data_IF_693994674208
#
_entry.id   IF_693994674208
#
_cell.length_a   1.000
_cell.length_b   1.000
_cell.length_c   1.000
_cell.angle_alpha   90.00
_cell.angle_beta   90.00
_cell.angle_gamma   90.00
#
_symmetry.space_group_name_H-M   'P 1'
#
loop_
_entity.id
_entity.type
_entity.pdbx_description
1 polymer ?
#
# COMPACT_ATOMS: atom_id res chain seq x y z
N UNK A 1 -0.55 -27.22 -18.50
CA UNK A 1 -1.58 -27.90 -19.28
C UNK A 1 -2.00 -29.02 -18.59
N UNK A 2 -3.26 -29.59 -18.76
CA UNK A 2 -4.01 -30.47 -17.92
C UNK A 2 -3.67 -32.44 -18.64
N UNK A 3 -2.95 -32.93 -18.25
CA UNK A 3 -2.32 -33.98 -19.15
C UNK A 3 -3.48 -35.40 -18.95
N UNK A 4 -4.42 -35.10 -19.47
CA UNK A 4 -5.61 -36.40 -19.20
C UNK A 4 -4.94 -37.01 -20.43
N UNK A 5 -5.95 -37.74 -20.64
CA UNK A 5 -5.64 -39.07 -22.40
C UNK A 5 -6.94 -37.95 -23.33
N UNK A 6 -7.53 -37.37 -22.38
CA UNK A 6 -8.63 -36.34 -23.25
C UNK A 6 -7.74 -35.10 -24.37
N UNK A 7 -7.03 -34.50 -23.40
CA UNK A 7 -5.94 -33.66 -24.00
C UNK A 7 -5.02 -33.74 -24.67
N UNK A 8 -4.57 -35.45 -25.35
CA UNK A 8 -4.07 -35.87 -25.98
C UNK A 8 -3.48 -34.76 -27.35
N UNK A 9 -4.57 -35.18 -28.05
CA UNK A 9 -4.31 -34.19 -29.12
C UNK A 9 -4.53 -32.79 -29.19
N UNK A 10 -4.88 -32.32 -28.16
CA UNK A 10 -4.31 -30.96 -27.56
C UNK A 10 -2.55 -30.57 -27.70
N UNK A 11 -2.28 -31.72 -26.94
CA UNK A 11 -0.65 -31.76 -26.96
C UNK A 11 0.04 -31.75 -27.98
N UNK A 12 -0.42 -32.33 -29.34
CA UNK A 12 0.43 -32.65 -30.26
C UNK A 12 0.28 -30.92 -30.57
N UNK A 13 -0.84 -30.44 -30.97
CA UNK A 13 -1.30 -29.20 -31.42
C UNK A 13 -0.30 -27.95 -30.50
N UNK A 14 -0.60 -28.21 -29.15
CA UNK A 14 0.18 -27.57 -28.79
C UNK A 14 1.94 -27.26 -29.08
N UNK A 15 2.30 -28.78 -29.22
CA UNK A 15 3.46 -28.71 -29.90
C UNK A 15 4.31 -27.71 -30.99
N UNK A 16 2.88 -27.91 -32.00
CA UNK A 16 3.14 -27.02 -33.43
C UNK A 16 3.14 -25.53 -32.57
N UNK A 17 1.78 -25.25 -32.10
CA UNK A 17 1.64 -23.41 -31.93
C UNK A 17 2.55 -23.16 -31.18
N UNK A 18 3.31 -24.50 -30.15
CA UNK A 18 4.54 -23.45 -29.56
C UNK A 18 5.61 -22.58 -29.72
N UNK A 19 5.85 -23.50 -31.25
CA UNK A 19 6.83 -22.77 -32.43
C UNK A 19 6.44 -21.45 -32.62
N UNK A 20 5.35 -21.53 -32.84
CA UNK A 20 4.61 -20.18 -33.65
C UNK A 20 4.26 -18.65 -32.49
N UNK A 21 3.64 -19.55 -31.12
CA UNK A 21 3.35 -18.52 -29.94
C UNK A 21 5.02 -17.90 -30.10
N UNK A 22 5.80 -18.71 -29.83
CA UNK A 22 7.16 -17.67 -29.79
C UNK A 22 7.59 -17.28 -30.46
N UNK A 23 7.54 -17.34 -32.18
CA UNK A 23 7.87 -16.43 -33.14
C UNK A 23 7.38 -15.29 -32.83
N UNK A 24 5.92 -15.46 -32.45
CA UNK A 24 4.75 -14.10 -32.54
C UNK A 24 5.10 -13.21 -31.21
N UNK A 25 5.87 -14.03 -30.26
CA UNK A 25 5.83 -13.17 -28.66
C UNK A 25 7.17 -12.37 -29.08
N UNK A 26 8.08 -13.06 -29.85
CA UNK A 26 9.44 -12.22 -30.10
C UNK A 26 9.19 -11.74 -31.27
N UNK A 27 8.24 -11.23 -31.88
CA UNK A 27 7.95 -9.97 -32.47
C UNK A 27 7.25 -8.77 -31.70
N UNK A 28 7.08 -9.44 -30.70
CA UNK A 28 6.08 -8.29 -30.17
C UNK A 28 7.51 -7.60 -28.59
N UNK A 29 8.23 -8.49 -27.86
CA UNK A 29 9.15 -8.49 -27.12
C UNK A 29 10.41 -9.72 -27.14
N UNK A 30 11.43 -8.81 -26.85
CA UNK A 30 12.70 -9.51 -27.28
C UNK A 30 13.16 -10.09 -25.79
N UNK A 31 12.46 -10.09 -24.52
CA UNK A 31 12.60 -10.18 -23.61
C UNK A 31 11.53 -11.05 -23.08
N UNK A 32 11.60 -12.54 -22.98
CA UNK A 32 10.67 -12.98 -22.76
C UNK A 32 10.88 -14.50 -22.39
N UNK A 33 10.54 -15.27 -21.37
CA UNK A 33 10.85 -16.40 -20.77
C UNK A 33 9.42 -17.81 -21.15
N UNK A 34 9.83 -18.75 -21.28
CA UNK A 34 8.34 -19.74 -21.36
C UNK A 34 8.68 -20.97 -20.25
N UNK A 35 7.64 -21.32 -19.83
CA UNK A 35 8.01 -22.62 -19.09
C UNK A 35 6.69 -23.46 -19.30
N UNK A 36 6.87 -24.79 -18.81
CA UNK A 36 5.67 -25.93 -19.15
C UNK A 36 5.53 -26.35 -17.49
N UNK A 37 4.19 -26.55 -17.40
CA UNK A 37 4.05 -27.78 -16.01
C UNK A 37 2.69 -28.31 -16.87
N UNK A 38 2.45 -29.65 -16.14
CA UNK A 38 1.27 -30.64 -16.35
C UNK A 38 0.47 -30.55 -15.22
N UNK A 39 -0.77 -30.94 -15.54
CA UNK A 39 -1.47 -31.87 -14.19
C UNK A 39 -2.45 -32.48 -14.29
N UNK A 40 -2.64 -33.78 -13.51
CA UNK A 40 -4.22 -34.08 -13.64
C UNK A 40 -4.96 -33.85 -12.37
N UNK A 41 -5.11 -35.10 -11.86
CA UNK A 41 -5.50 -34.67 -10.38
C UNK A 41 -4.46 -35.52 -9.29
N UNK A 42 -5.03 -35.08 -7.98
CA UNK A 42 -4.71 -36.00 -6.77
C UNK A 42 -4.35 -37.56 -6.68
N UNK A 43 -3.55 -38.34 -6.53
CA UNK A 43 -3.09 -39.32 -7.01
C UNK A 43 -3.23 -40.25 -6.12
N UNK A 44 -4.66 -39.86 -5.23
CA UNK A 44 -5.53 -41.24 -4.77
C UNK A 44 -6.78 -41.06 -4.93
N UNK A 45 -7.70 -41.85 -4.51
CA UNK A 45 -9.16 -42.57 -4.30
C UNK A 45 -9.64 -40.99 -4.19
N UNK A 46 -10.88 -40.67 -4.76
CA UNK A 46 -11.99 -41.23 -5.64
C UNK A 46 -11.04 -40.52 -6.77
N UNK A 47 -10.27 -39.57 -6.98
CA UNK A 47 -9.58 -38.79 -8.05
C UNK A 47 -9.07 -40.27 -9.48
N UNK A 48 -8.49 -40.48 -8.56
CA UNK A 48 -7.20 -41.56 -9.35
C UNK A 48 -7.20 -43.10 -8.84
N UNK A 49 -7.73 -44.18 -9.65
CA UNK A 49 -7.00 -45.30 -9.47
C UNK A 49 -6.08 -45.55 -8.83
N UNK A 50 -5.93 -45.33 -7.29
CA UNK A 50 -4.64 -46.41 -6.71
C UNK A 50 -3.93 -48.08 -7.04
N UNK A 51 -4.68 -48.36 -7.71
CA UNK A 51 -4.36 -50.08 -7.86
C UNK A 51 -2.79 -49.38 -9.14
N UNK A 52 -1.75 -50.37 -8.72
CA UNK A 52 -0.72 -50.36 -9.41
C UNK A 52 -0.73 -50.26 -10.98
N UNK A 53 -0.33 -49.30 -11.33
CA UNK A 53 -0.36 -48.58 -12.88
C UNK A 53 0.23 -50.07 -13.45
N UNK A 54 -0.65 -50.13 -14.64
CA UNK A 54 -0.36 -51.19 -15.86
C UNK A 54 -0.12 -50.35 -17.34
N UNK A 55 1.19 -50.31 -17.22
CA UNK A 55 2.01 -49.53 -18.58
C UNK A 55 1.25 -50.20 -19.83
N UNK A 56 0.97 -51.63 -19.73
CA UNK A 56 0.27 -52.50 -20.53
C UNK A 56 -1.34 -52.04 -21.20
N UNK A 57 -2.21 -51.07 -20.15
CA UNK A 57 -3.73 -50.40 -20.41
C UNK A 57 -3.05 -49.13 -21.15
N UNK A 58 -2.46 -48.56 -20.64
CA UNK A 58 -2.16 -47.34 -21.45
C UNK A 58 -0.47 -47.40 -21.82
N UNK A 59 0.01 -47.68 -22.91
CA UNK A 59 1.60 -48.01 -23.39
C UNK A 59 1.89 -46.61 -23.41
N UNK A 60 1.03 -45.26 -23.69
CA UNK A 60 1.97 -44.12 -24.24
C UNK A 60 1.59 -43.14 -22.84
N UNK A 61 0.80 -43.75 -21.80
CA UNK A 61 0.55 -43.14 -20.81
C UNK A 61 1.59 -43.32 -19.10
N UNK A 62 1.59 -42.31 -18.77
CA UNK A 62 2.65 -42.15 -17.27
C UNK A 62 1.87 -42.87 -15.83
N UNK A 63 2.31 -42.83 -14.74
CA UNK A 63 1.59 -43.14 -13.48
C UNK A 63 1.14 -41.87 -13.27
N UNK A 64 -0.14 -41.59 -12.95
CA UNK A 64 -0.96 -40.50 -12.67
C UNK A 64 -0.26 -39.91 -11.39
N UNK A 65 -0.63 -38.37 -11.64
CA UNK A 65 0.13 -37.46 -10.65
C UNK A 65 -0.77 -36.16 -10.72
N UNK A 66 -0.99 -35.64 -9.79
CA UNK A 66 -0.97 -33.76 -9.08
C UNK A 66 -0.88 -33.06 -10.24
N UNK A 67 0.42 -32.60 -9.92
CA UNK A 67 0.84 -31.68 -10.93
C UNK A 67 2.84 -31.80 -11.09
N UNK A 68 2.93 -31.62 -12.30
CA UNK A 68 4.21 -31.22 -12.15
C UNK A 68 5.25 -30.36 -13.06
N UNK A 69 6.12 -29.46 -12.47
CA UNK A 69 6.90 -28.76 -13.47
C UNK A 69 8.15 -29.55 -14.12
N UNK A 70 7.60 -29.55 -15.85
CA UNK A 70 8.60 -30.27 -16.51
C UNK A 70 9.25 -29.32 -16.82
N UNK A 71 9.27 -27.76 -17.40
CA UNK A 71 10.28 -26.62 -17.31
C UNK A 71 10.43 -25.52 -16.99
N UNK A 72 11.23 -25.03 -15.67
CA UNK A 72 11.46 -24.03 -15.67
C UNK A 72 11.45 -22.76 -16.78
N UNK A 73 11.35 -21.74 -16.53
CA UNK A 73 11.40 -20.80 -17.28
C UNK A 73 12.78 -20.52 -17.87
N UNK A 74 12.11 -20.33 -19.54
CA UNK A 74 13.84 -20.07 -19.95
C UNK A 74 13.54 -19.53 -21.14
N UNK A 75 14.40 -18.73 -21.88
CA UNK A 75 14.08 -18.34 -23.01
C UNK A 75 14.88 -19.02 -24.61
N UNK A 76 15.10 -20.32 -24.52
CA UNK A 76 15.06 -21.06 -25.28
C UNK A 76 13.85 -21.95 -25.52
N UNK A 77 13.00 -21.28 -26.98
CA UNK A 77 11.79 -21.73 -27.79
C UNK A 77 12.36 -23.67 -27.64
N UNK A 78 13.30 -24.23 -28.21
CA UNK A 78 13.19 -25.38 -28.52
C UNK A 78 13.07 -26.41 -27.72
N UNK A 79 13.89 -26.02 -26.28
CA UNK A 79 13.68 -26.64 -25.25
C UNK A 79 12.57 -26.43 -24.68
N UNK A 80 11.85 -25.60 -24.75
CA UNK A 80 9.81 -25.61 -24.84
C UNK A 80 9.18 -26.59 -25.42
N UNK A 81 9.60 -26.47 -26.99
CA UNK A 81 8.70 -27.43 -27.83
C UNK A 81 9.19 -28.85 -27.64
N UNK A 82 10.39 -29.58 -27.39
CA UNK A 82 11.04 -30.91 -26.89
C UNK A 82 9.98 -31.09 -25.47
N UNK A 83 10.24 -30.12 -24.10
CA UNK A 83 9.39 -30.56 -23.06
C UNK A 83 8.09 -30.82 -23.76
N UNK A 84 7.04 -30.05 -24.07
CA UNK A 84 5.62 -30.64 -24.67
C UNK A 84 5.86 -31.64 -24.93
N UNK A 85 6.75 -31.96 -25.88
CA UNK A 85 6.31 -33.03 -26.73
C UNK A 85 7.10 -34.58 -25.75
N UNK A 86 7.78 -34.31 -25.49
CA UNK A 86 8.48 -35.79 -24.12
C UNK A 86 7.47 -35.70 -23.21
N UNK A 87 6.58 -34.67 -22.68
CA UNK A 87 5.69 -34.83 -21.52
C UNK A 87 4.57 -36.13 -21.58
N UNK A 88 4.67 -36.88 -21.04
CA UNK A 88 3.50 -37.92 -21.50
C UNK A 88 2.13 -37.72 -20.69
N UNK A 89 1.13 -38.33 -21.35
CA UNK A 89 -0.49 -38.36 -20.42
C UNK A 89 -0.10 -38.91 -19.55
N UNK A 90 -1.57 -38.97 -18.45
CA UNK A 90 -1.89 -40.03 -17.57
C UNK A 90 -3.29 -40.25 -17.80
N UNK A 91 -3.79 -41.14 -16.64
CA UNK A 91 -5.53 -40.94 -16.77
C UNK A 91 -5.84 -41.23 -15.00
N UNK A 92 -7.26 -40.22 -15.14
CA UNK A 92 -8.03 -40.56 -13.47
C UNK A 92 -9.37 -41.34 -13.99
N UNK A 93 -10.11 -40.64 -13.22
CA UNK A 93 -11.46 -42.03 -13.18
C UNK A 93 -12.44 -40.73 -12.98
N UNK A 94 -12.44 -39.98 -12.25
CA UNK A 94 -13.33 -38.74 -12.37
C UNK A 94 -13.53 -37.73 -13.21
N UNK A 95 -14.22 -36.66 -13.98
CA UNK A 95 -14.09 -35.80 -14.64
C UNK A 95 -13.61 -34.33 -14.41
N UNK A 96 -14.08 -33.96 -12.94
CA UNK A 96 -13.20 -32.47 -12.78
C UNK A 96 -11.73 -32.94 -12.59
N UNK A 97 -10.39 -32.15 -12.89
CA UNK A 97 -9.62 -32.01 -12.83
C UNK A 97 -8.57 -31.25 -11.44
N UNK A 98 -7.83 -31.82 -10.98
CA UNK A 98 -7.12 -31.19 -10.41
C UNK A 98 -5.96 -29.78 -10.97
N UNK A 99 -6.47 -28.73 -11.68
CA UNK A 99 -6.00 -28.01 -12.20
C UNK A 99 -5.40 -26.81 -10.80
N UNK A 100 -5.83 -26.42 -10.12
CA UNK A 100 -5.86 -25.64 -9.26
C UNK A 100 -4.79 -25.81 -7.92
N UNK A 101 -4.34 -27.48 -8.01
CA UNK A 101 -2.87 -27.32 -7.51
C UNK A 101 -2.01 -27.25 -8.00
N UNK A 102 -1.78 -27.09 -9.48
CA UNK A 102 -1.04 -26.95 -10.56
C UNK A 102 -0.71 -25.59 -10.28
N UNK A 103 -1.97 -24.89 -10.47
CA UNK A 103 -1.79 -23.43 -10.70
C UNK A 103 -1.26 -22.52 -9.26
N UNK A 104 -1.72 -22.96 -8.59
CA UNK A 104 -1.47 -22.99 -6.53
C UNK A 104 0.37 -22.94 -6.64
N UNK A 105 0.80 -24.16 -6.77
CA UNK A 105 1.93 -24.55 -6.86
C UNK A 105 2.57 -23.87 -7.86
N UNK A 106 2.52 -23.14 -9.45
CA UNK A 106 3.36 -22.30 -10.33
C UNK A 106 3.08 -20.78 -9.70
N UNK A 107 2.37 -20.66 -8.89
CA UNK A 107 2.56 -19.05 -8.70
C UNK A 107 3.30 -19.46 -7.25
N UNK A 108 3.32 -20.14 -6.11
CA UNK A 108 4.49 -19.64 -5.08
C UNK A 108 5.47 -20.26 -5.04
N UNK A 109 5.94 -21.33 -6.44
CA UNK A 109 7.14 -21.75 -6.19
C UNK A 109 8.10 -20.92 -6.98
N UNK A 110 8.88 -19.98 -6.85
CA UNK A 110 9.00 -18.65 -7.69
C UNK A 110 10.53 -19.21 -8.20
N UNK A 111 11.26 -19.78 -6.79
CA UNK A 111 12.48 -20.10 -7.71
C UNK A 111 12.87 -21.45 -8.46
N UNK A 112 11.41 -22.27 -8.43
CA UNK A 112 11.58 -23.73 -8.87
C UNK A 112 10.99 -23.40 -10.67
N UNK A 113 10.10 -22.72 -10.88
CA UNK A 113 9.63 -21.91 -11.76
C UNK A 113 10.50 -21.00 -12.30
N UNK A 114 11.34 -20.76 -11.91
CA UNK A 114 12.28 -19.53 -12.11
C UNK A 114 11.75 -18.43 -12.83
N UNK A 115 10.78 -17.38 -11.68
CA UNK A 115 10.06 -16.54 -12.30
C UNK A 115 10.82 -15.55 -11.71
N UNK A 116 11.04 -14.38 -12.99
CA UNK A 116 12.00 -13.04 -12.92
C UNK A 116 11.16 -12.10 -11.94
N UNK A 117 11.75 -11.58 -11.20
CA UNK A 117 11.93 -10.00 -10.31
C UNK A 117 10.57 -9.30 -11.01
N UNK A 118 11.31 -8.58 -12.02
CA UNK A 118 11.10 -7.24 -13.12
C UNK A 118 10.00 -8.04 -14.06
N UNK A 119 8.65 -8.73 -14.51
CA UNK A 119 8.40 -9.45 -15.62
C UNK A 119 6.82 -9.09 -15.54
N UNK A 120 6.08 -9.41 -16.81
CA UNK A 120 5.07 -9.89 -16.10
C UNK A 120 4.71 -10.80 -16.28
N UNK A 121 4.68 -11.71 -15.25
CA UNK A 121 3.74 -13.23 -15.06
C UNK A 121 2.59 -13.38 -15.79
N UNK A 122 2.69 -14.54 -16.88
CA UNK A 122 1.28 -14.94 -17.24
C UNK A 122 0.98 -16.46 -16.98
N UNK A 123 0.27 -17.28 -16.78
CA UNK A 123 -0.18 -18.12 -16.54
C UNK A 123 -1.21 -18.80 -17.48
N UNK A 124 -1.09 -19.48 -18.60
CA UNK A 124 -2.08 -20.16 -19.09
C UNK A 124 -2.08 -21.66 -19.06
N UNK A 125 -3.35 -21.69 -18.54
CA UNK A 125 -4.20 -22.62 -17.89
C UNK A 125 -5.19 -23.30 -18.62
N UNK A 126 -5.04 -24.50 -19.32
CA UNK A 126 -5.25 -25.01 -20.56
C UNK A 126 -6.06 -26.53 -20.18
N UNK A 127 -7.39 -27.02 -20.40
CA UNK A 127 -7.69 -28.18 -20.23
C UNK A 127 -9.43 -28.26 -20.66
N UNK A 128 -9.91 -29.32 -21.31
CA UNK A 128 -10.74 -29.51 -21.64
C UNK A 128 -12.41 -30.22 -20.65
N UNK A 129 -12.43 -30.19 -19.34
CA UNK A 129 -12.65 -30.36 -18.18
C UNK A 129 -12.91 -28.89 -17.37
N UNK A 130 -13.93 -29.92 -16.16
CA UNK A 130 -14.44 -29.07 -15.18
C UNK A 130 -13.02 -29.17 -14.34
N UNK A 131 -12.85 -27.98 -13.13
CA UNK A 131 -11.98 -28.26 -11.71
C UNK A 131 -12.71 -28.61 -10.64
N UNK A 132 -11.44 -29.18 -9.85
CA UNK A 132 -11.74 -29.30 -8.13
C UNK A 132 -11.80 -28.06 -7.71
N UNK A 133 -12.33 -27.65 -6.47
CA UNK A 133 -11.98 -26.77 -5.92
C UNK A 133 -12.03 -27.09 -4.03
N UNK A 134 -11.80 -26.18 -3.48
CA UNK A 134 -11.49 -26.64 -1.93
C UNK A 134 -12.73 -27.10 -1.47
N UNK A 135 -12.70 -27.99 -0.29
CA UNK A 135 -13.92 -29.12 0.13
C UNK A 135 -13.93 -30.33 -0.47
N UNK A 136 -13.88 -30.53 -1.95
CA UNK A 136 -13.43 -31.85 -2.53
C UNK A 136 -12.62 -32.35 -2.28
N UNK A 137 -11.54 -31.93 -1.41
CA UNK A 137 -10.73 -33.01 -1.23
C UNK A 137 -10.78 -33.79 -0.12
N UNK A 138 -11.98 -33.46 0.87
CA UNK A 138 -12.74 -34.47 2.33
C UNK A 138 -12.77 -35.51 0.83
N UNK A 139 -13.49 -35.84 -0.23
CA UNK A 139 -13.83 -37.06 -0.49
C UNK A 139 -12.61 -38.13 -0.49
N UNK A 140 -11.63 -37.98 -0.88
CA UNK A 140 -10.34 -38.60 -0.69
C UNK A 140 -9.22 -38.61 0.40
N UNK A 141 -10.83 -38.01 1.50
CA UNK A 141 -9.86 -38.07 3.19
C UNK A 141 -9.00 -36.95 3.60
N UNK A 142 -8.90 -36.29 2.58
CA UNK A 142 -8.28 -34.46 2.57
C UNK A 142 -8.96 -33.73 3.25
N UNK A 143 -8.51 -33.14 4.32
CA UNK A 143 -8.91 -32.18 5.09
C UNK A 143 -8.40 -31.47 5.53
N UNK A 144 -7.10 -31.19 5.62
CA UNK A 144 -6.45 -29.97 5.80
C UNK A 144 -6.43 -29.09 4.56
N UNK A 145 -6.78 -28.16 5.02
CA UNK A 145 -6.73 -26.83 3.95
C UNK A 145 -5.60 -26.46 3.12
N UNK A 146 -5.30 -25.69 1.92
CA UNK A 146 -3.90 -25.24 1.26
C UNK A 146 -3.59 -24.35 2.21
N UNK A 147 -1.87 -24.83 2.29
CA UNK A 147 -1.45 -23.64 3.22
C UNK A 147 -0.77 -22.34 2.27
N UNK A 148 -0.85 -22.29 0.75
CA UNK A 148 -0.78 -21.28 0.02
C UNK A 148 1.22 -21.39 -0.38
N UNK A 149 1.73 -22.44 0.17
CA UNK A 149 3.54 -23.02 0.13
C UNK A 149 3.91 -23.68 -1.10
N UNK A 150 5.14 -23.49 -1.39
CA UNK A 150 5.68 -24.12 -2.26
C UNK A 150 6.06 -25.58 -1.99
N UNK A 151 5.61 -26.71 -2.72
CA UNK A 151 6.06 -28.09 -2.35
C UNK A 151 6.39 -29.14 -3.14
N UNK A 152 7.22 -28.05 -4.14
CA UNK A 152 7.87 -29.16 -4.98
C UNK A 152 9.11 -29.57 -4.78
N UNK A 153 9.41 -30.95 -5.22
CA UNK A 153 10.19 -31.22 -4.91
C UNK A 153 11.34 -31.17 -6.08
N UNK A 154 12.62 -31.76 -5.98
CA UNK A 154 13.66 -31.53 -7.02
C UNK A 154 13.49 -32.18 -8.01
N UNK A 155 12.33 -33.20 -8.52
CA UNK A 155 11.81 -33.42 -9.94
C UNK A 155 10.48 -32.25 -10.55
N UNK A 156 10.66 -31.36 -9.70
CA UNK A 156 9.41 -30.62 -10.30
C UNK A 156 8.47 -31.23 -9.84
N UNK A 157 7.93 -32.49 -8.89
CA UNK A 157 6.53 -32.87 -8.48
C UNK A 157 6.13 -32.13 -7.26
N UNK A 158 4.58 -32.28 -7.84
CA UNK A 158 3.70 -31.78 -6.36
C UNK A 158 3.78 -33.04 -5.09
N UNK A 159 4.50 -32.70 -4.05
CA UNK A 159 4.46 -33.94 -3.14
C UNK A 159 3.15 -33.95 -2.07
N UNK A 160 2.20 -32.75 -2.03
CA UNK A 160 1.81 -32.86 -0.65
C UNK A 160 0.08 -32.68 -1.44
N UNK A 161 0.28 -33.52 -2.22
CA UNK A 161 -1.82 -33.83 -3.04
C UNK A 161 -2.51 -34.47 -2.39
N UNK A 162 -1.69 -35.59 -1.64
CA UNK A 162 -2.42 -36.36 -0.10
C UNK A 162 -2.57 -35.62 0.94
N UNK A 163 -1.60 -34.69 0.89
CA UNK A 163 -1.92 -33.88 2.66
C UNK A 163 -3.08 -32.39 1.99
N UNK A 164 -2.49 -32.05 1.23
CA UNK A 164 -3.45 -30.80 1.82
C UNK A 164 -4.81 -30.53 0.30
N UNK A 165 -5.96 -30.26 0.46
CA UNK A 165 -6.87 -29.46 -0.20
C UNK A 165 -6.47 -28.87 -1.18
N UNK A 166 -7.54 -28.77 -1.93
CA UNK A 166 -7.60 -28.15 -3.33
C UNK A 166 -7.80 -26.54 -3.25
N UNK A 167 -6.84 -25.62 -3.18
CA UNK A 167 -7.11 -24.31 -3.45
C UNK A 167 -8.15 -23.72 -3.66
N UNK A 168 -9.01 -22.26 -2.46
CA UNK A 168 -9.96 -21.90 -2.68
C UNK A 168 -9.88 -20.89 -3.84
N UNK A 169 -10.96 -20.98 -5.34
CA UNK A 169 -10.91 -19.74 -6.42
C UNK A 169 -10.92 -18.36 -5.85
N UNK A 170 -11.69 -17.95 -4.63
CA UNK A 170 -12.33 -16.97 -4.05
C UNK A 170 -11.81 -15.82 -3.83
N UNK A 171 -10.51 -16.24 -3.36
CA UNK A 171 -9.40 -14.83 -2.84
C UNK A 171 -8.71 -13.99 -3.68
N UNK A 172 -8.15 -15.00 -4.30
CA UNK A 172 -6.48 -14.36 -5.10
C UNK A 172 -6.51 -14.09 -6.75
N UNK A 173 -7.73 -14.71 -7.91
CA UNK A 173 -7.60 -15.06 -9.06
C UNK A 173 -8.73 -13.85 -9.80
N UNK A 174 -8.40 -12.73 -9.28
CA UNK A 174 -9.38 -11.58 -9.81
C UNK A 174 -8.25 -10.66 -10.49
N UNK A 175 -8.71 -10.06 -11.76
CA UNK A 175 -8.05 -9.34 -12.33
C UNK A 175 -7.90 -8.27 -11.53
N UNK A 176 -7.05 -7.64 -10.46
CA UNK A 176 -7.38 -6.71 -10.04
C UNK A 176 -6.30 -6.13 -9.96
N UNK A 177 -6.37 -4.55 -9.19
CA UNK A 177 -5.04 -3.74 -8.60
C UNK A 177 -5.66 -3.47 -7.09
N UNK A 178 -4.65 -3.85 -6.70
CA UNK A 178 -4.59 -3.35 -5.36
C UNK A 178 -3.76 -2.61 -4.92
N UNK A 179 -3.86 -1.15 -4.17
CA UNK A 179 -2.27 -0.67 -3.37
C UNK A 179 -2.52 -0.85 -2.42
N UNK A 180 -1.09 -1.06 -2.08
CA UNK A 180 -0.10 -1.57 -0.70
C UNK A 180 0.05 -0.16 0.00
N UNK A 181 0.11 0.45 1.03
CA UNK A 181 0.89 1.40 1.63
C UNK A 181 1.90 0.85 2.87
N UNK A 182 3.23 0.98 2.73
CA UNK A 182 3.87 1.03 3.86
C UNK A 182 4.46 1.58 4.68
N UNK A 183 5.06 1.80 5.73
CA UNK A 183 5.58 2.93 6.48
C UNK A 183 5.23 3.89 7.38
N UNK A 184 3.77 3.33 7.03
CA UNK A 184 3.15 4.62 7.90
C UNK A 184 3.20 4.39 9.94
N UNK A 185 3.22 5.72 10.36
CA UNK A 185 3.31 5.72 11.71
C UNK A 185 2.06 6.14 12.05
N UNK A 186 1.88 6.38 13.53
CA UNK A 186 0.53 6.71 14.50
C UNK A 186 0.25 8.37 14.25
N UNK A 187 1.85 8.80 13.58
CA UNK A 187 1.92 10.31 13.64
C UNK A 187 0.89 10.52 12.66
N UNK A 188 0.17 9.64 11.28
CA UNK A 188 0.13 10.13 10.41
C UNK A 188 -1.18 9.37 9.92
N UNK A 189 -2.12 10.05 9.22
CA UNK A 189 -3.25 8.78 8.22
C UNK A 189 -3.04 9.15 7.08
N UNK A 190 -3.06 7.66 6.32
CA UNK A 190 -3.20 7.68 4.63
C UNK A 190 -4.48 7.40 4.51
N UNK A 191 -4.99 8.43 3.21
CA UNK A 191 -6.21 7.55 2.87
C UNK A 191 -6.38 7.34 1.28
N UNK A 192 -6.45 6.71 1.19
CA UNK A 192 -6.60 6.37 -0.64
C UNK A 192 -8.24 6.09 -1.46
N UNK A 193 -7.93 6.56 -2.40
CA UNK A 193 -9.38 6.83 -2.92
C UNK A 193 -8.93 6.36 -4.91
N UNK A 194 -9.67 5.78 -4.84
CA UNK A 194 -9.38 4.88 -6.49
C UNK A 194 -10.28 5.18 -7.58
N UNK A 195 -10.15 5.79 -8.78
CA UNK A 195 -10.55 5.97 -10.16
C UNK A 195 -10.86 4.71 -10.93
N UNK A 196 -11.64 3.83 -10.55
CA UNK A 196 -11.28 2.54 -11.88
C UNK A 196 -11.41 2.85 -13.30
N UNK A 197 -12.49 1.91 -13.79
CA UNK A 197 -13.61 2.39 -14.63
C UNK A 197 -14.73 3.35 -14.51
N UNK A 198 -15.42 3.37 -13.73
CA UNK A 198 -15.83 4.88 -12.51
C UNK A 198 -15.41 5.41 -13.15
N UNK A 199 -16.53 6.65 -13.29
CA UNK A 199 -15.75 7.93 -14.05
C UNK A 199 -15.65 8.63 -12.20
N UNK A 200 -15.78 8.26 -11.50
CA UNK A 200 -16.04 8.49 -9.82
C UNK A 200 -14.96 8.24 -9.08
N UNK A 201 -14.64 9.14 -7.99
CA UNK A 201 -13.44 8.57 -7.36
C UNK A 201 -13.87 8.27 -5.99
N UNK A 202 -13.85 6.92 -5.31
CA UNK A 202 -14.21 6.03 -4.27
C UNK A 202 -13.34 5.96 -3.55
N UNK A 203 -13.48 6.42 -2.07
CA UNK A 203 -12.77 5.24 -1.08
C UNK A 203 -12.62 4.32 -1.07
N UNK A 204 -11.79 3.60 -1.86
CA UNK A 204 -11.00 1.88 -1.99
C UNK A 204 -9.52 1.96 -2.28
N UNK A 205 -9.27 0.94 -2.15
CA UNK A 205 -7.76 0.15 -2.00
C UNK A 205 -7.40 -0.34 -3.36
N UNK A 206 -8.58 -0.67 -4.17
CA UNK A 206 -8.81 -1.86 -4.65
C UNK A 206 -9.81 -1.45 -6.09
N UNK A 207 -9.61 -1.95 -7.29
CA UNK A 207 -9.87 -1.33 -8.74
C UNK A 207 -10.13 -3.05 -9.35
N UNK A 208 -11.34 -3.99 -9.06
CA UNK A 208 -11.65 -5.21 -10.06
C UNK A 208 -12.15 -5.01 -11.50
N UNK A 209 -12.18 -6.40 -12.03
CA UNK A 209 -12.64 -6.39 -13.62
C UNK A 209 -11.52 -5.29 -14.73
N UNK A 210 -10.55 -4.89 -14.42
CA UNK A 210 -9.45 -4.04 -15.24
C UNK A 210 -9.45 -5.14 -16.57
N UNK A 211 -9.37 -4.75 -17.64
CA UNK A 211 -8.44 -5.58 -18.95
C UNK A 211 -7.19 -4.81 -18.87
N UNK A 212 -6.26 -5.47 -20.10
CA UNK A 212 -4.91 -5.15 -20.40
C UNK A 212 -5.23 -3.81 -21.43
N UNK A 213 -4.55 -2.89 -20.69
CA UNK A 213 -4.31 -1.32 -21.52
C UNK A 213 -5.61 -0.23 -20.45
N UNK A 214 -6.26 -1.04 -19.31
CA UNK A 214 -7.17 0.12 -18.88
C UNK A 214 -6.24 0.94 -17.59
N UNK A 215 -6.34 2.45 -17.56
CA UNK A 215 -5.79 2.57 -16.86
C UNK A 215 -6.59 3.24 -15.49
N UNK A 216 -6.31 3.11 -14.40
CA UNK A 216 -6.47 3.39 -12.89
C UNK A 216 -5.41 4.14 -12.38
N UNK A 217 -6.73 5.19 -11.52
CA UNK A 217 -6.30 6.33 -11.07
C UNK A 217 -6.63 6.07 -9.61
N UNK A 218 -5.25 6.35 -8.68
CA UNK A 218 -5.39 6.16 -7.18
C UNK A 218 -4.83 7.65 -6.41
N UNK A 219 -5.76 8.41 -5.69
CA UNK A 219 -5.28 9.59 -4.96
C UNK A 219 -5.24 9.39 -3.84
N UNK A 220 -3.86 9.41 -3.47
CA UNK A 220 -3.21 9.29 -1.99
C UNK A 220 -3.38 10.19 -1.19
N UNK A 221 -4.17 10.38 -0.31
CA UNK A 221 -4.17 11.63 0.71
C UNK A 221 -3.46 11.34 2.20
N UNK A 222 -2.90 12.14 2.14
CA UNK A 222 -1.61 11.70 3.58
C UNK A 222 -2.05 13.14 4.67
N UNK A 223 -2.38 13.03 5.80
CA UNK A 223 -2.68 13.74 7.01
C UNK A 223 -1.84 13.65 7.93
N UNK A 224 -1.03 14.59 8.79
CA UNK A 224 -0.65 14.42 9.67
C UNK A 224 -1.35 14.95 11.15
N UNK A 225 -1.07 13.85 11.85
CA UNK A 225 -2.38 14.15 13.35
C UNK A 225 -2.05 14.59 14.12
N UNK A 226 -0.46 14.01 14.61
CA UNK A 226 0.46 14.62 15.82
C UNK A 226 1.78 15.14 15.06
N UNK A 227 2.23 15.76 16.21
CA UNK A 227 3.77 15.68 16.35
C UNK A 227 4.53 14.98 17.18
N UNK A 228 5.20 13.93 16.60
CA UNK A 228 6.10 13.31 17.72
C UNK A 228 7.04 14.14 18.76
N UNK A 229 7.35 13.89 19.95
CA UNK A 229 8.01 14.72 20.39
C UNK A 229 9.98 14.02 20.11
N UNK A 230 9.86 13.33 20.14
CA UNK A 230 10.80 12.59 19.24
C UNK A 230 11.50 13.38 17.72
N UNK A 231 12.47 14.01 17.44
CA UNK A 231 12.65 14.98 16.26
C UNK A 231 13.39 13.55 15.05
N UNK A 232 13.57 12.41 15.77
CA UNK A 232 14.39 11.31 14.52
C UNK A 232 12.27 10.87 14.04
N UNK A 233 12.05 10.86 14.89
CA UNK A 233 10.29 10.61 14.22
C UNK A 233 9.70 11.40 13.49
N UNK A 234 10.68 12.54 13.19
CA UNK A 234 9.86 14.01 12.46
C UNK A 234 10.26 12.95 10.47
N UNK A 235 10.74 12.38 10.49
CA UNK A 235 11.41 12.27 8.68
C UNK A 235 10.50 10.76 9.27
N UNK A 236 9.34 10.65 7.89
CA UNK A 236 9.04 8.97 7.56
C UNK A 236 8.98 8.53 6.24
N UNK A 237 9.58 7.57 5.82
CA UNK A 237 9.51 6.83 4.70
C UNK A 237 7.86 6.17 4.16
N UNK A 238 7.20 6.81 3.57
CA UNK A 238 6.16 5.68 3.07
C UNK A 238 6.67 5.00 1.49
N UNK A 239 6.30 3.69 1.73
CA UNK A 239 6.39 2.77 -0.05
C UNK A 239 4.86 2.70 -0.01
N UNK A 240 4.55 3.14 -1.24
CA UNK A 240 3.08 2.57 -2.41
C UNK A 240 3.64 1.92 -3.64
N UNK A 241 2.75 0.62 -3.35
CA UNK A 241 3.00 -0.38 -4.56
C UNK A 241 1.77 -0.61 -4.63
N UNK A 242 1.36 -0.93 -5.91
CA UNK A 242 0.97 -2.29 -6.38
C UNK A 242 0.98 -3.75 -5.69
N UNK A 243 -0.07 -4.49 -5.27
CA UNK A 243 0.08 -5.96 -4.83
C UNK A 243 0.57 -6.82 -5.94
N UNK A 244 1.84 -7.40 -5.91
CA UNK A 244 2.51 -8.21 -6.88
C UNK A 244 3.16 -7.69 -7.66
N UNK A 245 3.88 -6.42 -7.72
CA UNK A 245 4.57 -5.67 -8.43
C UNK A 245 5.70 -4.63 -7.33
N UNK A 246 6.29 -5.43 -8.30
CA UNK A 246 8.10 -4.55 -6.89
C UNK A 246 8.78 -3.16 -7.43
N UNK A 247 8.20 -2.54 -8.19
CA UNK A 247 7.84 -1.05 -8.24
C UNK A 247 7.13 -0.33 -7.53
N UNK A 248 7.56 0.94 -6.53
CA UNK A 248 6.78 1.17 -5.42
C UNK A 248 7.40 2.56 -5.58
N UNK A 249 6.01 3.61 -5.56
CA UNK A 249 6.46 5.22 -5.29
C UNK A 249 6.58 5.10 -3.87
N UNK A 250 8.21 5.92 -3.20
CA UNK A 250 8.52 5.82 -2.20
C UNK A 250 8.42 7.79 -2.04
N UNK A 251 7.51 7.92 -0.62
CA UNK A 251 7.48 9.38 -0.22
C UNK A 251 8.39 9.26 0.94
N UNK A 252 9.39 10.44 0.62
CA UNK A 252 9.80 10.76 1.95
C UNK A 252 9.57 12.17 2.60
N UNK A 253 8.34 12.11 4.04
CA UNK A 253 8.21 13.02 4.36
C UNK A 253 8.67 13.24 5.80
N UNK A 254 8.68 14.65 5.55
CA UNK A 254 9.32 15.89 7.09
C UNK A 254 8.01 16.52 7.50
N UNK A 255 8.00 16.32 8.79
CA UNK A 255 7.13 16.60 9.46
C UNK A 255 7.66 18.49 9.91
N UNK A 256 6.95 19.56 9.89
CA UNK A 256 7.68 20.58 10.39
C UNK A 256 6.45 20.65 11.37
N UNK A 257 7.44 20.15 12.53
CA UNK A 257 6.47 20.82 14.14
C UNK A 257 7.47 21.50 15.08
N UNK A 258 8.16 22.28 14.55
CA UNK A 258 8.89 23.21 15.34
C UNK A 258 8.91 24.80 14.20
N UNK A 259 8.96 25.83 14.62
CA UNK A 259 9.46 27.24 13.78
C UNK A 259 10.90 26.97 13.99
N UNK A 260 11.60 28.15 13.13
CA UNK A 260 12.92 28.51 12.56
C UNK A 260 12.75 29.33 14.06
N UNK A 261 12.05 30.25 14.43
CA UNK A 261 12.23 31.32 15.35
C UNK A 261 12.03 30.33 16.56
N UNK A 262 11.99 29.55 17.05
CA UNK A 262 11.80 28.89 18.23
C UNK A 262 13.33 27.88 18.51
N UNK A 263 14.18 28.01 17.01
CA UNK A 263 15.50 27.37 17.83
C UNK A 263 16.72 28.31 17.68
N UNK A 264 17.71 27.89 19.09
CA UNK A 264 18.49 28.60 19.56
C UNK A 264 19.49 28.91 18.15
N UNK A 265 19.50 30.72 18.06
CA UNK A 265 20.82 31.05 16.84
C UNK A 265 19.69 32.23 15.97
N UNK A 266 18.53 32.09 16.08
CA UNK A 266 17.48 32.57 15.43
C UNK A 266 17.21 34.42 15.90
N UNK A 267 16.58 35.05 15.17
CA UNK A 267 16.81 36.51 15.79
C UNK A 267 15.66 36.16 16.62
N UNK A 268 14.64 35.42 16.56
CA UNK A 268 13.04 35.21 17.28
C UNK A 268 13.32 34.60 18.60
N UNK A 269 14.41 33.89 18.74
CA UNK A 269 14.79 33.27 20.14
C UNK A 269 16.30 34.22 20.98
N UNK A 270 15.66 34.24 21.63
CA UNK A 270 16.94 34.47 23.30
C UNK A 270 16.30 34.17 24.64
N UNK A 271 17.27 33.17 24.62
CA UNK A 271 17.10 32.83 26.31
C UNK A 271 17.27 33.66 26.99
N UNK A 272 17.07 33.68 28.49
CA UNK A 272 16.43 34.53 29.64
C UNK A 272 16.35 35.84 29.01
N UNK A 273 15.38 36.25 28.29
CA UNK A 273 15.34 37.77 26.85
C UNK A 273 15.09 38.87 28.20
N UNK A 274 15.62 40.18 28.01
CA UNK A 274 14.92 40.81 29.05
C UNK A 274 13.34 41.18 29.03
N UNK A 275 12.96 40.95 27.87
CA UNK A 275 11.71 41.47 27.81
C UNK A 275 10.56 40.69 28.32
N UNK A 276 11.19 39.16 28.30
CA UNK A 276 10.45 37.94 29.44
C UNK A 276 10.93 38.10 31.15
N UNK A 277 11.48 39.35 31.64
CA UNK A 277 11.76 39.44 33.05
C UNK A 277 13.21 38.57 33.12
N UNK A 278 13.70 38.31 32.40
CA UNK A 278 15.29 37.50 32.15
C UNK A 278 15.06 36.27 33.07
N UNK A 279 13.67 35.74 33.32
CA UNK A 279 13.32 34.46 33.80
C UNK A 279 12.18 33.73 33.10
N UNK A 280 12.87 33.72 31.61
CA UNK A 280 11.72 33.08 30.24
C UNK A 280 12.50 33.24 29.36
N UNK A 281 12.30 32.67 28.62
CA UNK A 281 12.71 32.80 26.88
C UNK A 281 11.99 33.47 25.74
N UNK A 282 12.39 34.15 25.04
CA UNK A 282 11.42 34.76 24.46
C UNK A 282 11.64 33.60 22.92
N UNK A 283 10.69 33.24 22.37
CA UNK A 283 10.17 32.30 21.29
C UNK A 283 9.08 33.35 20.62
N UNK A 284 10.02 33.39 19.43
CA UNK A 284 8.51 33.77 17.69
C UNK A 284 7.50 34.69 18.37
N UNK A 285 8.06 36.08 19.11
CA UNK A 285 6.81 37.14 19.34
C UNK A 285 6.24 36.82 20.56
N UNK A 286 6.80 35.95 21.51
CA UNK A 286 5.94 35.65 23.03
C UNK A 286 7.15 34.94 24.07
N UNK A 287 6.85 35.24 25.25
CA UNK A 287 7.63 34.70 26.03
C UNK A 287 6.90 33.50 26.55
N UNK A 288 8.62 32.16 27.03
CA UNK A 288 8.24 31.08 27.26
C UNK A 288 8.92 31.04 29.15
N UNK A 289 8.10 31.60 29.68
CA UNK A 289 8.49 31.20 31.52
C UNK A 289 8.63 30.09 31.76
N UNK A 290 9.81 30.42 33.16
CA UNK A 290 10.97 29.35 33.47
C UNK A 290 9.55 28.65 34.63
N UNK A 291 10.13 27.14 34.86
CA UNK A 291 9.49 26.59 36.17
C UNK A 291 9.00 27.77 36.97
N UNK A 292 8.06 28.09 38.06
CA UNK A 292 7.68 28.97 39.00
C UNK A 292 6.94 30.58 38.07
N UNK A 293 7.35 30.60 37.34
CA UNK A 293 6.65 32.04 36.51
C UNK A 293 6.03 31.89 36.17
N UNK A 294 5.12 33.17 35.87
CA UNK A 294 3.69 33.27 34.51
C UNK A 294 3.58 34.70 34.43
N UNK A 295 2.34 34.72 33.24
CA UNK A 295 2.66 36.07 32.90
C UNK A 295 2.98 36.34 31.72
N UNK A 296 1.78 37.28 30.47
CA UNK A 296 2.88 37.25 29.44
C UNK A 296 3.98 37.79 28.66
N UNK A 297 4.83 38.01 30.15
CA UNK A 297 6.50 38.76 30.30
C UNK A 297 7.07 37.87 31.31
N UNK A 298 6.25 37.07 32.13
CA UNK A 298 7.30 36.37 32.90
C UNK A 298 7.48 37.16 34.19
N UNK A 299 6.81 38.00 34.56
CA UNK A 299 6.80 39.37 35.42
C UNK A 299 6.10 39.16 36.76
N UNK A 300 5.29 37.50 36.64
CA UNK A 300 5.25 36.80 38.49
C UNK A 300 5.47 35.55 38.91
N UNK A 301 5.90 35.48 40.48
CA UNK A 301 6.14 34.19 40.46
C UNK A 301 5.10 33.42 41.50
N UNK A 302 5.07 32.22 40.90
CA UNK A 302 3.51 31.37 41.89
C UNK A 302 3.94 31.52 42.74
N UNK A 303 4.97 31.94 43.80
CA UNK A 303 5.25 31.87 44.96
C UNK A 303 5.42 32.68 45.92
N UNK A 304 4.70 33.95 45.20
CA UNK A 304 5.00 35.01 46.08
C UNK A 304 3.00 35.77 46.51
N UNK A 305 3.36 36.50 47.22
CA UNK A 305 2.38 37.13 47.72
C UNK A 305 1.52 38.13 46.45
N UNK A 306 0.20 37.65 46.45
CA UNK A 306 -0.92 38.62 45.41
C UNK A 306 -0.33 39.46 44.79
N UNK A 307 0.27 38.98 43.44
CA UNK A 307 0.55 40.37 42.51
C UNK A 307 -1.30 40.36 42.17
N UNK A 308 -1.50 41.79 42.22
CA UNK A 308 -2.43 42.59 41.53
C UNK A 308 -2.74 42.60 39.88
N UNK A 309 -3.32 41.70 39.59
CA UNK A 309 -3.54 41.43 38.54
C UNK A 309 -4.97 42.23 38.07
N UNK A 310 -4.64 43.17 37.21
CA UNK A 310 -6.30 43.70 36.41
C UNK A 310 -7.12 42.14 35.87
N UNK A 311 -8.88 41.98 36.15
CA UNK A 311 -9.72 41.09 35.52
C UNK A 311 -9.43 41.55 33.85
N UNK A 312 -9.18 42.78 33.65
CA UNK A 312 -9.34 43.36 32.61
C UNK A 312 -8.35 42.26 31.63
N UNK A 313 -7.64 41.91 31.63
CA UNK A 313 -6.12 41.24 30.81
C UNK A 313 -6.48 39.93 30.50
N UNK A 314 -7.82 39.60 31.72
CA UNK A 314 -8.25 37.87 31.13
C UNK A 314 -9.63 37.93 30.19
N UNK A 315 -10.27 39.29 29.84
CA UNK A 315 -11.82 39.71 29.30
C UNK A 315 -11.09 39.77 27.66
N UNK A 316 -11.36 38.90 26.65
CA UNK A 316 -11.66 38.84 25.31
C UNK A 316 -12.05 40.13 25.13
N UNK A 317 -13.19 41.07 25.44
CA UNK A 317 -13.80 42.29 25.36
C UNK A 317 -14.31 42.97 26.78
N UNK A 318 -14.08 44.28 26.76
CA UNK A 318 -14.85 44.40 28.25
C UNK A 318 -16.33 44.35 28.67
N UNK A 319 -16.72 43.61 27.76
CA UNK A 319 -18.36 43.12 27.84
C UNK A 319 -18.06 41.49 28.07
N UNK A 320 -17.26 40.64 28.13
CA UNK A 320 -16.65 39.65 28.09
C UNK A 320 -16.83 38.85 29.55
N UNK A 321 -17.24 37.99 29.99
CA UNK A 321 -16.64 37.09 31.35
C UNK A 321 -15.13 37.22 31.01
N UNK A 322 -14.55 37.27 32.72
CA UNK A 322 -12.55 36.53 33.16
C UNK A 322 -12.90 35.73 32.79
N UNK A 323 -11.61 34.73 32.27
CA UNK A 323 -11.44 33.32 31.45
C UNK A 323 -12.89 33.29 30.88
N UNK A 324 -13.69 33.67 30.80
CA UNK A 324 -14.64 32.96 30.08
C UNK A 324 -15.79 32.14 30.71
N UNK A 325 -16.01 32.35 32.30
CA UNK A 325 -16.18 31.86 33.27
C UNK A 325 -15.54 30.65 33.71
N UNK A 326 -14.62 30.06 33.19
CA UNK A 326 -14.16 28.50 33.53
C UNK A 326 -12.90 28.90 34.17
N UNK A 327 -12.19 29.87 34.94
CA UNK A 327 -11.32 29.86 35.46
C UNK A 327 -11.36 31.02 36.23
N UNK A 328 -9.93 30.96 37.23
CA UNK A 328 -9.63 32.60 37.80
C UNK A 328 -8.53 33.04 37.08
N UNK A 329 -8.59 34.33 36.82
CA UNK A 329 -7.29 35.40 35.79
C UNK A 329 -6.27 35.41 37.68
N UNK A 330 -5.10 35.12 36.70
CA UNK A 330 -3.74 34.91 37.85
C UNK A 330 -2.98 35.82 37.01
N UNK A 331 -2.41 37.01 37.50
CA UNK A 331 -1.46 37.27 36.45
C UNK A 331 -1.71 37.34 35.11
N UNK A 332 -2.70 37.80 34.58
CA UNK A 332 -3.26 38.08 33.36
C UNK A 332 -3.50 37.17 32.62
N UNK A 333 -3.42 35.66 33.40
CA UNK A 333 -3.57 34.74 32.45
C UNK A 333 -4.80 33.86 32.98
N UNK A 334 -5.61 33.30 32.05
CA UNK A 334 -6.80 32.46 32.42
C UNK A 334 -6.32 30.56 33.35
N UNK A 335 -6.27 30.70 34.11
CA UNK A 335 -5.69 29.39 35.12
C UNK A 335 -7.34 28.56 35.39
N UNK A 336 -7.73 27.43 34.40
CA UNK A 336 -8.79 26.50 34.50
C UNK A 336 -8.88 26.16 35.74
N UNK A 337 -10.28 25.89 36.00
CA UNK A 337 -10.98 25.23 37.70
C UNK A 337 -10.62 23.76 37.10
N UNK A 338 -9.56 23.11 37.45
CA UNK A 338 -9.63 21.21 37.10
C UNK A 338 -11.02 20.95 37.79
N UNK A 339 -11.87 19.93 37.44
CA UNK A 339 -12.80 19.34 37.53
C UNK A 339 -12.71 18.19 38.22
N UNK A 340 -11.13 17.31 38.20
CA UNK A 340 -10.80 16.48 38.65
C UNK A 340 -9.29 16.18 38.65
N UNK A 341 -8.92 16.35 40.14
CA UNK A 341 -7.67 16.14 40.80
C UNK A 341 -6.99 17.48 41.56
N UNK A 342 -6.18 17.54 42.22
CA UNK A 342 -5.79 18.89 43.22
C UNK A 342 -4.23 19.04 42.96
N UNK A 343 -3.84 18.60 41.90
CA UNK A 343 -2.40 19.70 41.64
C UNK A 343 -1.74 19.26 40.23
N UNK A 344 -2.68 20.06 39.14
CA UNK A 344 -2.14 20.58 37.74
C UNK A 344 -2.98 21.83 37.61
N UNK A 345 -2.17 22.82 37.48
CA UNK A 345 -2.93 23.87 37.21
C UNK A 345 -2.71 23.68 35.79
N UNK A 346 -3.92 24.12 34.86
CA UNK A 346 -3.27 23.89 33.67
C UNK A 346 -4.16 25.41 32.82
N UNK A 347 -3.68 25.66 31.29
CA UNK A 347 -3.62 27.24 31.08
C UNK A 347 -5.22 26.75 29.94
N UNK A 348 -6.33 27.72 30.36
CA UNK A 348 -7.24 27.11 29.68
C UNK A 348 -7.53 27.13 28.13
N UNK A 349 -7.78 26.14 27.36
CA UNK A 349 -7.43 26.13 25.82
C UNK A 349 -8.24 26.72 25.03
N UNK A 350 -8.19 27.91 24.50
CA UNK A 350 -8.72 28.31 23.09
C UNK A 350 -7.47 28.19 22.28
N UNK A 351 -6.70 27.49 22.15
CA UNK A 351 -6.05 27.66 20.88
C UNK A 351 -6.56 26.62 19.63
N UNK A 352 -7.36 26.94 18.70
CA UNK A 352 -7.71 26.18 17.47
C UNK A 352 -6.40 26.34 17.01
N UNK A 353 -5.33 25.39 17.13
CA UNK A 353 -4.26 25.57 16.45
C UNK A 353 -4.81 25.34 14.94
N UNK A 354 -4.65 26.23 13.79
CA UNK A 354 -4.74 26.08 12.83
C UNK A 354 -3.72 25.34 12.00
N UNK A 355 -3.61 24.24 11.98
CA UNK A 355 -2.87 23.12 11.71
C UNK A 355 -3.27 23.38 10.00
N UNK A 356 -2.11 24.07 9.55
CA UNK A 356 -2.66 24.22 8.22
C UNK A 356 -2.16 22.85 7.33
N UNK A 357 -3.16 22.23 7.38
CA UNK A 357 -3.05 20.43 6.57
C UNK A 357 -2.16 20.75 5.14
N UNK A 358 -1.15 20.61 5.40
CA UNK A 358 -0.53 20.61 4.37
C UNK A 358 -0.56 18.96 3.35
N UNK A 359 -1.78 19.19 2.76
CA UNK A 359 -2.49 17.75 1.87
C UNK A 359 -1.74 17.92 0.91
N UNK A 360 -0.53 17.10 1.14
CA UNK A 360 0.07 16.47 -0.41
C UNK A 360 -0.88 15.48 -1.02
N UNK A 361 -1.27 16.28 -2.30
CA UNK A 361 -2.10 14.88 -2.77
C UNK A 361 -0.78 14.35 -3.90
N UNK A 362 -0.76 13.03 -4.36
CA UNK A 362 -0.36 12.15 -5.04
C UNK A 362 -0.93 11.38 -6.00
N UNK A 363 -1.03 11.76 -7.24
CA UNK A 363 -1.99 11.23 -8.53
C UNK A 363 -0.99 10.17 -9.01
N UNK A 364 -1.73 8.53 -8.79
CA UNK A 364 -1.33 7.69 -9.21
C UNK A 364 -1.88 7.08 -10.63
N UNK A 365 -1.17 6.95 -11.85
CA UNK A 365 -1.32 6.35 -12.89
C UNK A 365 -0.80 5.44 -12.96
N UNK A 366 -1.69 3.77 -12.81
CA UNK A 366 -0.70 3.13 -13.72
C UNK A 366 -2.26 2.33 -14.27
N UNK A 367 -1.55 1.37 -15.88
CA UNK A 367 -2.52 0.56 -16.02
C UNK A 367 -2.16 -0.89 -16.29
N UNK A 368 -3.83 -1.58 -15.79
CA UNK A 368 -3.51 -2.74 -16.00
C UNK A 368 -2.96 -3.50 -17.30
N UNK A 369 -2.03 -4.22 -16.76
CA UNK A 369 -0.58 -5.04 -17.79
C UNK A 369 -0.33 -6.17 -17.75
N UNK A 370 -0.66 -6.92 -19.23
CA UNK A 370 0.38 -8.29 -19.12
C UNK A 370 1.86 -8.00 -20.03
N UNK A 371 2.17 -6.60 -19.81
CA UNK A 371 3.29 -6.63 -20.47
C UNK A 371 4.24 -4.99 -20.05
N UNK A 372 3.92 -4.51 -19.21
CA UNK A 372 4.43 -3.13 -19.21
C UNK A 372 3.59 -2.13 -18.13
N UNK A 373 4.10 -1.98 -16.99
CA UNK A 373 3.40 -0.52 -16.18
C UNK A 373 4.27 -0.12 -16.41
N UNK A 374 3.83 1.36 -16.52
CA UNK A 374 4.68 2.77 -16.19
C UNK A 374 3.58 3.35 -15.19
N UNK A 375 4.70 3.37 -14.29
CA UNK A 375 4.44 4.34 -13.41
C UNK A 375 4.61 5.98 -13.04
N UNK A 376 3.17 6.35 -13.58
CA UNK A 376 3.20 7.74 -13.92
C UNK A 376 2.94 8.32 -13.09
N UNK A 377 3.98 8.81 -12.04
CA UNK A 377 3.90 10.05 -10.81
C UNK A 377 3.32 11.43 -11.55
N UNK A 378 2.25 12.02 -10.97
CA UNK A 378 2.31 13.27 -11.29
C UNK A 378 2.47 14.02 -10.16
N UNK A 379 3.84 14.28 -10.02
CA UNK A 379 4.51 15.15 -8.71
C UNK A 379 4.32 16.35 -8.16
N UNK A 380 3.54 16.99 -7.23
CA UNK A 380 3.82 18.52 -7.31
C UNK A 380 5.27 18.65 -6.35
N UNK A 381 6.75 18.91 -6.98
CA UNK A 381 7.55 19.30 -5.66
C UNK A 381 7.13 20.78 -5.40
N UNK A 382 6.52 20.53 -4.11
CA UNK A 382 6.43 21.80 -3.32
C UNK A 382 8.02 22.12 -2.56
N UNK A 383 8.78 23.10 -3.00
CA UNK A 383 9.78 24.04 -2.13
C UNK A 383 8.50 24.91 -1.90
N UNK A 384 8.31 24.63 -0.07
CA UNK A 384 7.64 25.37 0.53
C UNK A 384 8.87 26.71 0.68
N UNK A 385 8.21 27.50 -0.36
CA UNK A 385 8.52 29.49 -0.13
C UNK A 385 7.70 29.87 0.74
N UNK A 386 8.75 30.30 1.88
CA UNK A 386 8.36 31.21 3.18
C UNK A 386 7.78 32.68 2.46
N UNK A 387 6.54 32.78 3.17
CA UNK A 387 5.27 34.01 2.61
C UNK A 387 5.85 34.54 3.93
N UNK A 388 6.78 35.58 3.88
CA UNK A 388 6.89 36.85 4.50
C UNK A 388 5.64 37.48 5.24
N UNK A 389 5.86 37.76 6.70
CA UNK A 389 5.04 38.48 7.18
C UNK A 389 5.30 39.86 6.61
N UNK A 390 4.08 40.48 6.56
CA UNK A 390 4.40 42.12 6.28
C UNK A 390 3.69 42.53 7.86
N UNK A 391 4.46 43.95 8.25
CA UNK A 391 4.15 44.49 9.39
C UNK A 391 2.96 45.47 8.73
N UNK A 392 1.71 45.65 9.45
CA UNK A 392 1.30 46.93 9.90
C UNK A 392 -0.28 47.01 10.49
N UNK A 393 -0.61 47.85 11.32
CA UNK A 393 -2.21 47.63 12.26
C UNK A 393 -3.35 48.02 11.50
N UNK A 394 -4.44 47.68 12.06
CA UNK A 394 -5.54 48.37 12.53
C UNK A 394 -6.85 47.42 13.16
N UNK A 395 -7.49 47.66 13.80
CA UNK A 395 -9.02 47.29 14.35
C UNK A 395 -9.52 46.58 13.21
N UNK A 396 -10.87 45.85 13.94
CA UNK A 396 -12.00 45.87 13.59
C UNK A 396 -13.10 44.77 12.39
N UNK A 397 -13.33 44.13 12.85
CA UNK A 397 -14.54 43.36 12.13
C UNK A 397 -14.29 42.61 10.58
N UNK A 398 -14.38 41.11 10.83
CA UNK A 398 -14.76 39.84 9.69
C UNK A 398 -16.06 39.12 9.64
N UNK A 399 -17.07 39.65 9.13
CA UNK A 399 -17.95 38.76 9.00
C UNK A 399 -16.92 37.39 7.70
N UNK A 400 -17.23 36.42 8.56
CA UNK A 400 -16.68 35.22 7.37
C UNK A 400 -17.12 35.54 6.35
N UNK A 401 -15.53 35.14 5.44
CA UNK A 401 -15.98 34.15 4.37
C UNK A 401 -15.58 32.96 4.29
N UNK A 402 -16.46 32.19 4.00
CA UNK A 402 -16.28 30.66 3.60
C UNK A 402 -15.54 30.51 2.10
N UNK A 403 -14.39 30.70 2.70
CA UNK A 403 -12.90 29.97 1.70
C UNK A 403 -13.22 28.71 0.78
N UNK A 404 -13.77 28.38 0.47
CA UNK A 404 -13.54 27.08 -0.60
C UNK A 404 -12.40 27.38 -1.32
N UNK A 405 -11.58 25.96 -1.14
CA UNK A 405 -10.43 25.84 -1.78
C UNK A 405 -10.29 25.69 -2.96
N UNK A 406 -9.94 26.50 -3.86
CA UNK A 406 -9.76 26.59 -5.12
C UNK A 406 -8.68 26.00 -6.01
N UNK A 407 -8.95 24.30 -6.32
CA UNK A 407 -7.87 23.74 -6.96
C UNK A 407 -7.42 24.48 -8.37
N UNK A 408 -6.62 25.24 -8.22
CA UNK A 408 -6.25 25.77 -9.59
C UNK A 408 -5.11 24.35 -10.20
N UNK A 409 -5.67 23.38 -10.77
CA UNK A 409 -4.86 22.46 -11.83
C UNK A 409 -4.37 23.26 -12.72
N UNK A 410 -2.87 23.28 -12.89
CA UNK A 410 -2.17 24.03 -14.07
C UNK A 410 -1.66 22.46 -15.02
N UNK A 411 -2.72 22.28 -16.15
CA UNK A 411 -2.28 21.16 -16.93
C UNK A 411 -0.81 21.31 -18.03
N UNK A 412 -0.08 20.79 -17.56
CA UNK A 412 1.36 20.68 -18.09
C UNK A 412 1.02 19.13 -19.29
N UNK A 413 1.04 19.44 -20.76
CA UNK A 413 1.28 18.69 -21.38
C UNK A 413 2.14 18.44 -21.90
N UNK A 414 3.16 17.89 -21.75
CA UNK A 414 4.48 17.28 -22.20
C UNK A 414 4.33 15.86 -23.11
N UNK A 415 4.37 16.15 -24.22
CA UNK A 415 4.88 14.96 -24.98
C UNK A 415 6.68 15.10 -25.40
N UNK A 416 6.68 14.04 -25.39
CA UNK A 416 8.14 13.31 -25.92
C UNK A 416 7.83 12.11 -26.96
N UNK A 417 8.77 11.58 -27.51
CA UNK A 417 8.65 11.30 -29.17
C UNK A 417 8.71 10.17 -29.23
N UNK A 418 7.69 9.21 -30.06
CA UNK A 418 8.29 7.79 -31.17
C UNK A 418 9.53 8.34 -31.53
N UNK A 419 10.55 7.04 -30.83
CA UNK A 419 11.66 6.64 -31.63
C UNK A 419 11.51 5.33 -31.75
N UNK A 420 11.38 4.81 -33.22
CA UNK A 420 11.22 3.75 -34.31
C UNK A 420 11.63 2.28 -33.24
#
# INVERSE_FOLDING_TARGET
MDGSKSMKDDKEMLTQLGKQLVESIKNITSNFRVGFGIFVDKAILPYISTLPFNADSCPECEAPFSYKNILSLTDDSSIFVNAVKESKVASNIDYPEGGFDGLMQAIVCEREIDWRNQSTRLIVLSTDAGFHIAGDGKLGGITKPNDKTCHLDADGRYTHYDVLDYPSVAEDIINRVTINVEGASDAISVQLYSKCKDEKLEERTQCNNLNAGDEVEFKVVIQVNKCPKDQDEWMITLFISPEGHKQALTIDLTMMCDCKCEQPGDQGFIVNADQCSKVGDYKCGVCSCHPGYIGDKCECELSGNEVQSTDESCKLTNSSLVCSGQGDCICGMCVCKTLRKPERYKKCAQVMVHVNVISAGASLRTSASSAKTALNVLGSVMNISHASSVNSPVEKRALLPTVTPTVRSLTLLWSSPLQK
#
